data_IF_697867979374
#
_entry.id   IF_697867979374
#
_cell.length_a   1.000
_cell.length_b   1.000
_cell.length_c   1.000
_cell.angle_alpha   90.00
_cell.angle_beta   90.00
_cell.angle_gamma   90.00
#
_symmetry.space_group_name_H-M   'P 1'
#
loop_
_entity.id
_entity.type
_entity.pdbx_description
1 polymer ?
#
# COMPACT_ATOMS: atom_id res chain seq x y z
N UNK A 1 31.68 -12.53 -10.67
CA UNK A 1 30.25 -12.43 -11.54
C UNK A 1 29.16 -13.39 -11.41
N UNK A 2 30.21 -14.64 -12.30
CA UNK A 2 29.55 -15.85 -12.75
C UNK A 2 28.95 -16.38 -12.17
N UNK A 3 30.12 -16.67 -10.49
CA UNK A 3 29.83 -17.31 -9.41
C UNK A 3 28.21 -17.11 -8.93
N UNK A 4 28.23 -15.89 -8.91
CA UNK A 4 27.23 -14.87 -8.31
C UNK A 4 26.10 -15.09 -8.71
N UNK A 5 25.54 -15.44 -9.82
CA UNK A 5 24.92 -15.57 -10.56
C UNK A 5 24.23 -16.53 -10.66
N UNK A 6 25.23 -17.54 -10.65
CA UNK A 6 24.84 -19.30 -10.95
C UNK A 6 24.49 -19.39 -8.73
N UNK A 7 24.71 -18.88 -8.22
CA UNK A 7 23.75 -18.97 -6.91
C UNK A 7 22.53 -18.28 -6.94
N UNK A 8 22.53 -17.01 -7.70
CA UNK A 8 21.52 -16.69 -7.74
C UNK A 8 19.84 -17.46 -8.16
N UNK A 9 20.65 -17.80 -9.73
CA UNK A 9 19.65 -19.10 -10.45
C UNK A 9 19.38 -20.11 -9.88
N UNK A 10 20.03 -20.89 -8.47
CA UNK A 10 20.04 -22.18 -7.67
C UNK A 10 18.64 -21.38 -6.66
N UNK A 11 18.93 -20.56 -5.81
CA UNK A 11 18.41 -19.57 -5.09
C UNK A 11 17.19 -19.31 -5.26
N UNK A 12 16.65 -18.64 -6.37
CA UNK A 12 15.23 -18.33 -7.18
C UNK A 12 14.27 -19.10 -6.71
N UNK A 13 14.43 -20.46 -6.46
CA UNK A 13 13.11 -21.56 -6.79
C UNK A 13 13.83 -22.64 -5.91
N UNK A 14 14.45 -22.20 -4.96
CA UNK A 14 15.23 -22.84 -3.23
C UNK A 14 13.76 -23.12 -2.49
N UNK A 15 13.34 -22.07 -2.35
CA UNK A 15 11.87 -22.25 -1.07
C UNK A 15 11.12 -23.58 -0.95
N UNK A 16 11.37 -23.89 -0.01
CA UNK A 16 10.40 -25.09 -0.21
C UNK A 16 8.76 -25.07 -0.53
N UNK A 17 8.54 -24.06 -0.83
CA UNK A 17 6.83 -23.49 -0.59
C UNK A 17 7.33 -23.60 -2.36
N UNK A 18 8.23 -23.35 -3.21
CA UNK A 18 8.57 -23.10 -4.52
C UNK A 18 7.97 -24.62 -5.19
N UNK A 19 8.85 -25.12 -4.64
CA UNK A 19 8.53 -26.65 -4.94
C UNK A 19 7.71 -27.52 -5.06
N UNK A 20 7.04 -26.98 -3.51
CA UNK A 20 6.19 -27.56 -3.16
C UNK A 20 4.43 -27.40 -4.63
N UNK A 21 4.31 -25.90 -5.00
CA UNK A 21 3.75 -25.05 -5.78
C UNK A 21 3.72 -25.71 -7.17
N UNK A 22 5.03 -26.49 -7.35
CA UNK A 22 5.27 -26.76 -8.75
C UNK A 22 5.24 -28.33 -8.73
N UNK A 23 4.99 -29.21 -8.24
CA UNK A 23 4.51 -30.64 -7.85
C UNK A 23 2.99 -30.53 -7.76
N UNK A 24 2.02 -29.70 -6.54
CA UNK A 24 0.95 -29.43 -6.69
C UNK A 24 -0.08 -29.04 -7.51
N UNK A 25 0.80 -28.12 -8.45
CA UNK A 25 0.22 -27.42 -10.12
C UNK A 25 0.70 -28.61 -11.56
N UNK A 26 1.83 -29.33 -11.60
CA UNK A 26 2.20 -29.93 -12.35
C UNK A 26 1.12 -30.52 -13.51
N UNK A 27 0.08 -30.98 -13.33
CA UNK A 27 -1.10 -31.61 -14.05
C UNK A 27 -2.10 -30.50 -14.27
N UNK A 28 -1.58 -29.07 -14.03
CA UNK A 28 -2.81 -27.91 -13.92
C UNK A 28 -2.36 -27.41 -15.52
N UNK A 29 -3.72 -26.67 -16.45
CA UNK A 29 -3.20 -25.84 -17.45
C UNK A 29 -3.54 -24.82 -16.82
N UNK A 30 -2.83 -23.23 -17.31
CA UNK A 30 -3.39 -22.06 -16.83
C UNK A 30 -3.14 -21.12 -18.49
N UNK A 31 -4.15 -20.45 -18.83
CA UNK A 31 -3.97 -19.68 -19.99
C UNK A 31 -3.64 -18.10 -19.26
N UNK A 32 -3.54 -18.02 -18.21
CA UNK A 32 -2.70 -16.64 -17.96
C UNK A 32 -1.90 -16.68 -16.40
N UNK A 33 -0.92 -16.42 -15.78
CA UNK A 33 -0.48 -16.62 -14.67
C UNK A 33 -0.10 -15.19 -14.05
N UNK A 34 -0.82 -14.67 -13.04
CA UNK A 34 -0.43 -13.95 -12.17
C UNK A 34 0.72 -13.95 -11.29
N UNK A 35 1.71 -12.92 -11.05
CA UNK A 35 2.61 -13.02 -10.53
C UNK A 35 2.63 -11.87 -9.37
N UNK A 36 2.03 -12.43 -7.76
CA UNK A 36 2.28 -11.45 -6.69
C UNK A 36 3.38 -11.41 -6.43
N UNK A 37 3.94 -9.54 -6.38
CA UNK A 37 5.84 -9.83 -6.24
C UNK A 37 6.42 -9.85 -6.79
N UNK A 38 7.34 -9.08 -7.26
CA UNK A 38 8.63 -9.50 -7.88
C UNK A 38 9.38 -11.17 -7.55
N UNK A 39 9.16 -11.73 -5.87
CA UNK A 39 9.51 -12.68 -5.45
C UNK A 39 8.95 -14.28 -6.16
N UNK A 40 7.39 -14.00 -6.28
CA UNK A 40 6.54 -14.89 -7.13
C UNK A 40 7.29 -14.90 -8.73
N UNK A 41 7.68 -14.28 -9.23
CA UNK A 41 8.40 -14.22 -10.84
C UNK A 41 9.03 -15.61 -10.99
N UNK A 42 9.84 -15.98 -10.42
CA UNK A 42 10.54 -17.73 -11.00
C UNK A 42 9.67 -18.41 -10.96
N UNK A 43 8.58 -18.40 -10.10
CA UNK A 43 7.69 -19.35 -9.75
C UNK A 43 6.46 -19.20 -11.00
N UNK A 44 6.31 -18.09 -11.14
CA UNK A 44 5.29 -17.86 -12.45
C UNK A 44 5.72 -18.02 -13.90
N UNK A 45 7.43 -17.70 -13.86
CA UNK A 45 7.88 -18.43 -15.03
C UNK A 45 8.01 -19.99 -15.50
N UNK A 46 8.54 -20.33 -13.95
CA UNK A 46 8.56 -21.84 -14.05
C UNK A 46 7.20 -22.55 -14.64
N UNK A 47 5.76 -21.78 -13.79
CA UNK A 47 4.96 -22.49 -14.71
C UNK A 47 4.10 -22.27 -15.58
N UNK A 48 4.20 -20.67 -15.91
CA UNK A 48 4.07 -20.57 -17.19
C UNK A 48 4.69 -21.04 -18.81
N UNK A 49 5.81 -21.14 -18.50
CA UNK A 49 6.84 -22.19 -19.64
C UNK A 49 6.39 -23.88 -20.32
N UNK A 50 5.44 -24.15 -19.27
CA UNK A 50 5.06 -25.49 -19.34
C UNK A 50 3.40 -25.18 -20.32
N UNK A 51 2.54 -23.78 -19.70
CA UNK A 51 1.29 -23.73 -19.98
C UNK A 51 1.54 -22.45 -21.70
N UNK A 52 2.31 -22.62 -21.82
CA UNK A 52 2.98 -21.29 -23.20
C UNK A 52 2.10 -20.03 -22.47
N UNK A 53 1.71 -19.93 -21.25
CA UNK A 53 1.29 -18.63 -20.61
C UNK A 53 1.84 -17.05 -20.96
N UNK A 54 0.95 -16.05 -20.92
CA UNK A 54 1.60 -14.80 -20.36
C UNK A 54 1.62 -14.89 -19.38
N UNK A 55 2.54 -14.46 -18.66
CA UNK A 55 2.71 -13.90 -16.81
C UNK A 55 2.60 -12.30 -16.99
N UNK A 56 2.04 -12.21 -15.50
CA UNK A 56 1.09 -10.55 -15.50
C UNK A 56 2.15 -10.12 -13.80
N UNK A 57 3.15 -9.33 -14.09
CA UNK A 57 3.81 -9.32 -12.60
C UNK A 57 2.91 -8.05 -12.05
N UNK A 58 1.94 -8.49 -10.83
CA UNK A 58 1.62 -7.40 -10.31
C UNK A 58 2.52 -7.52 -8.74
N UNK A 59 3.09 -5.62 -9.05
CA UNK A 59 4.20 -5.25 -8.22
C UNK A 59 3.76 -3.96 -7.01
N UNK A 60 3.79 -4.92 -5.42
CA UNK A 60 3.08 -4.13 -4.57
C UNK A 60 3.84 -3.04 -3.73
N UNK A 61 5.27 -3.28 -4.18
CA UNK A 61 6.45 -2.41 -3.58
C UNK A 61 7.39 -2.46 -4.13
N UNK A 62 8.32 -1.71 -3.97
CA UNK A 62 9.51 -1.23 -4.30
C UNK A 62 10.61 -2.87 -4.13
N UNK A 63 10.73 -3.83 -4.99
CA UNK A 63 11.00 -5.18 -4.10
C UNK A 63 12.41 -5.32 -3.65
N UNK A 64 13.52 -4.57 -4.53
CA UNK A 64 14.92 -4.13 -3.89
C UNK A 64 14.69 -3.26 -2.86
N UNK A 65 13.94 -2.56 -2.50
CA UNK A 65 13.65 -1.38 -1.36
C UNK A 65 13.06 -2.09 -0.14
N UNK A 66 12.62 -3.25 -0.66
CA UNK A 66 11.50 -3.89 0.95
C UNK A 66 12.04 -3.76 2.31
N UNK A 67 13.57 -4.21 2.60
CA UNK A 67 13.38 -3.96 3.98
C UNK A 67 15.16 -3.51 4.34
N UNK A 68 15.27 -2.70 3.35
CA UNK A 68 16.92 -1.81 3.44
C UNK A 68 17.69 -1.91 4.96
N UNK A 69 16.64 -1.45 5.61
CA UNK A 69 17.21 -1.27 6.91
C UNK A 69 17.45 -2.03 7.73
N UNK A 70 17.60 -3.50 7.16
CA UNK A 70 18.31 -4.62 7.88
C UNK A 70 19.22 -5.13 7.39
N UNK A 71 20.33 -4.74 7.76
CA UNK A 71 21.92 -5.06 7.17
C UNK A 71 21.50 -6.22 6.40
N UNK A 72 21.37 -7.79 7.25
CA UNK A 72 21.17 -8.86 6.48
C UNK A 72 20.25 -9.02 5.34
N UNK A 73 19.18 -8.67 4.88
CA UNK A 73 18.32 -8.62 4.09
C UNK A 73 19.50 -7.62 3.11
N UNK A 74 19.72 -6.40 3.04
CA UNK A 74 20.79 -5.84 2.52
C UNK A 74 21.67 -6.69 1.82
N UNK A 75 22.54 -7.33 1.90
CA UNK A 75 23.24 -8.07 1.89
C UNK A 75 22.57 -9.33 0.96
N UNK A 76 22.25 -10.17 1.58
CA UNK A 76 21.49 -11.64 1.31
C UNK A 76 20.48 -11.58 -0.10
N UNK A 77 19.38 -10.44 0.55
CA UNK A 77 18.22 -11.04 -0.08
C UNK A 77 17.78 -9.49 -1.43
N UNK A 78 18.68 -8.66 -1.16
CA UNK A 78 18.49 -7.39 -2.49
C UNK A 78 19.38 -7.57 -3.72
N UNK A 79 20.59 -8.41 -3.26
CA UNK A 79 21.04 -9.22 -4.63
C UNK A 79 20.15 -10.03 -5.52
N UNK A 80 19.47 -10.40 -4.48
CA UNK A 80 18.41 -11.51 -5.24
C UNK A 80 17.54 -11.09 -5.65
N UNK A 81 17.02 -10.26 -4.92
CA UNK A 81 15.21 -9.48 -5.63
C UNK A 81 16.06 -8.36 -6.96
N UNK A 82 17.20 -8.10 -6.94
CA UNK A 82 17.72 -7.15 -8.06
C UNK A 82 18.03 -8.35 -9.40
N UNK A 83 18.31 -9.27 -8.90
CA UNK A 83 18.59 -10.73 -10.13
C UNK A 83 17.57 -10.88 -10.70
N UNK A 84 16.39 -11.29 -9.95
CA UNK A 84 15.23 -11.80 -9.87
C UNK A 84 14.37 -10.71 -11.14
N UNK A 85 14.36 -9.57 -10.55
CA UNK A 85 13.57 -8.08 -10.92
C UNK A 85 13.98 -8.29 -12.34
N UNK A 86 15.69 -8.21 -12.56
CA UNK A 86 16.40 -7.54 -14.39
C UNK A 86 16.13 -8.73 -14.62
N UNK A 87 15.89 -10.25 -14.25
CA UNK A 87 15.91 -11.21 -14.99
C UNK A 87 14.50 -11.88 -15.76
N UNK A 88 13.41 -11.45 -14.73
CA UNK A 88 11.86 -11.67 -15.13
C UNK A 88 11.04 -10.57 -16.08
N UNK A 89 11.50 -9.47 -15.07
CA UNK A 89 10.54 -8.30 -15.56
C UNK A 89 10.40 -7.72 -17.31
N UNK A 90 11.66 -7.98 -17.63
CA UNK A 90 11.04 -7.75 -19.58
C UNK A 90 10.81 -8.20 -19.86
N UNK A 91 10.55 -9.92 -19.37
CA UNK A 91 9.59 -10.84 -20.03
C UNK A 91 8.76 -10.74 -19.88
N UNK A 92 7.78 -9.92 -18.71
CA UNK A 92 6.30 -10.07 -18.67
C UNK A 92 5.45 -9.67 -19.70
N UNK A 93 4.13 -10.22 -20.08
CA UNK A 93 3.56 -9.72 -20.99
C UNK A 93 2.60 -8.32 -20.36
N UNK A 94 2.61 -8.30 -18.70
CA UNK A 94 1.95 -7.06 -18.55
C UNK A 94 2.99 -6.81 -17.25
N UNK A 95 2.66 -5.72 -16.92
CA UNK A 95 3.40 -5.18 -15.40
C UNK A 95 2.25 -4.34 -14.86
N UNK A 96 1.98 -4.45 -13.04
CA UNK A 96 1.38 -3.34 -12.41
C UNK A 96 2.15 -2.99 -10.73
N UNK A 97 1.78 -1.74 -10.67
CA UNK A 97 2.25 -1.36 -9.40
C UNK A 97 1.28 -0.59 -8.72
N UNK A 98 1.84 -0.13 -7.09
CA UNK A 98 0.35 0.83 -7.27
C UNK A 98 0.67 2.05 -6.73
N UNK A 99 1.52 2.77 -7.21
CA UNK A 99 2.38 4.37 -7.19
C UNK A 99 3.41 4.50 -8.25
N UNK A 100 3.48 5.71 -8.57
CA UNK A 100 3.82 6.49 -9.36
C UNK A 100 5.06 6.55 -9.69
N UNK A 101 5.78 6.49 -8.18
CA UNK A 101 7.17 6.91 -8.16
C UNK A 101 7.70 5.32 -7.83
N UNK A 102 7.10 4.19 -7.53
CA UNK A 102 7.30 2.97 -7.73
C UNK A 102 7.80 2.39 -9.15
N UNK A 103 6.40 2.65 -10.03
CA UNK A 103 6.73 2.55 -11.48
C UNK A 103 7.67 3.28 -11.83
N UNK A 104 8.23 4.62 -11.66
CA UNK A 104 9.36 5.23 -12.14
C UNK A 104 10.60 4.37 -11.78
N UNK A 105 10.93 3.99 -10.62
CA UNK A 105 11.86 3.09 -9.81
C UNK A 105 12.15 2.01 -11.06
N UNK A 106 10.98 0.91 -11.37
CA UNK A 106 11.23 0.05 -11.81
C UNK A 106 11.31 0.37 -13.57
N UNK A 107 10.64 1.29 -13.79
CA UNK A 107 11.37 1.89 -15.63
C UNK A 107 12.79 2.40 -15.39
N UNK A 108 13.54 3.05 -14.54
CA UNK A 108 14.41 3.19 -14.68
C UNK A 108 15.39 2.16 -14.32
N UNK A 109 15.07 1.39 -13.74
CA UNK A 109 16.17 0.15 -13.06
C UNK A 109 16.45 -1.25 -14.45
N UNK A 110 14.92 -1.14 -14.53
CA UNK A 110 14.77 -2.31 -15.46
C UNK A 110 13.95 -2.15 -16.52
N UNK A 111 13.56 -0.83 -17.25
CA UNK A 111 13.09 -0.91 -18.42
C UNK A 111 11.76 -1.28 -18.64
N UNK A 112 11.05 -1.31 -17.33
CA UNK A 112 10.13 -1.57 -17.50
C UNK A 112 9.06 -0.73 -16.73
N UNK A 113 7.94 -0.07 -17.48
CA UNK A 113 6.90 1.00 -16.58
C UNK A 113 5.61 -0.07 -16.37
N UNK A 114 5.54 -0.46 -14.97
CA UNK A 114 3.87 -1.27 -14.73
C UNK A 114 2.91 0.29 -15.07
N UNK A 115 1.78 -0.62 -15.13
CA UNK A 115 0.61 0.50 -14.88
C UNK A 115 0.28 0.63 -14.13
N UNK A 116 -0.47 1.60 -13.04
CA UNK A 116 -0.52 1.84 -11.99
C UNK A 116 -2.18 1.17 -11.77
N UNK A 117 -2.35 0.78 -10.60
CA UNK A 117 -3.28 -0.70 -10.17
C UNK A 117 -3.09 -0.43 -8.45
N UNK A 118 -3.91 1.16 -8.37
CA UNK A 118 -3.79 0.82 -6.37
C UNK A 118 -4.93 0.62 -5.70
N UNK A 119 -4.39 0.06 -4.39
CA UNK A 119 -5.20 -0.64 -3.40
C UNK A 119 -6.25 0.22 -2.95
N UNK A 120 -7.24 0.34 -3.99
CA UNK A 120 -8.25 1.45 -3.61
C UNK A 120 -9.42 0.38 -2.80
N UNK A 121 -9.96 0.75 -1.91
CA UNK A 121 -11.23 0.28 -1.47
C UNK A 121 -12.04 0.34 -2.24
N UNK A 122 -13.19 -0.94 -2.19
CA UNK A 122 -14.30 -0.62 -3.01
C UNK A 122 -15.18 0.59 -3.11
N UNK A 123 -16.29 0.98 -3.81
CA UNK A 123 -16.89 1.83 -3.99
C UNK A 123 -17.81 2.00 -2.47
N UNK A 124 -18.49 3.35 -1.86
CA UNK A 124 -18.79 3.17 -0.72
C UNK A 124 -19.84 4.81 -1.32
N UNK A 125 -21.41 3.90 -1.13
CA UNK A 125 -22.31 4.71 -1.82
C UNK A 125 -22.52 6.34 -0.47
N UNK A 126 -21.98 6.84 0.08
CA UNK A 126 -21.80 7.74 1.21
C UNK A 126 -21.96 9.46 0.90
N UNK A 127 -22.61 10.22 1.56
CA UNK A 127 -22.40 11.41 1.21
C UNK A 127 -21.28 12.31 2.24
N UNK A 128 -20.97 13.07 2.09
CA UNK A 128 -20.38 13.67 3.25
C UNK A 128 -21.24 14.34 4.39
N UNK A 129 -20.70 13.91 5.48
CA UNK A 129 -20.83 14.42 6.83
C UNK A 129 -20.88 15.89 6.99
N UNK A 130 -21.75 16.68 7.47
CA UNK A 130 -21.82 17.94 7.63
C UNK A 130 -20.74 18.06 9.23
N UNK A 131 -19.67 19.36 9.05
CA UNK A 131 -18.55 19.49 9.98
C UNK A 131 -19.24 20.39 10.86
N UNK A 132 -18.85 20.12 12.31
CA UNK A 132 -20.04 20.83 13.28
C UNK A 132 -19.18 21.85 13.62
N UNK A 133 -19.89 22.66 14.23
CA UNK A 133 -19.14 23.96 14.90
C UNK A 133 -18.31 23.61 15.87
N UNK A 134 -17.35 23.73 16.77
CA UNK A 134 -16.37 23.51 17.83
C UNK A 134 -15.83 22.76 17.72
N UNK A 135 -16.31 21.20 17.58
CA UNK A 135 -15.47 20.05 17.32
C UNK A 135 -14.81 19.68 16.57
N UNK A 136 -13.64 19.56 15.67
CA UNK A 136 -13.11 18.45 14.59
C UNK A 136 -13.31 17.23 15.43
N UNK A 137 -13.31 16.05 14.90
CA UNK A 137 -13.21 14.71 14.98
C UNK A 137 -12.16 14.19 14.18
N UNK A 138 -11.52 13.74 14.43
CA UNK A 138 -9.91 13.28 13.95
C UNK A 138 -10.28 11.26 13.95
N UNK A 139 -10.04 11.12 13.04
CA UNK A 139 -9.87 9.08 13.16
C UNK A 139 -8.80 8.58 12.66
N UNK A 140 -8.62 8.02 13.52
CA UNK A 140 -7.27 6.58 12.71
C UNK A 140 -7.56 5.59 12.83
N UNK A 141 -7.67 4.33 11.80
CA UNK A 141 -7.82 3.25 11.91
C UNK A 141 -6.41 2.04 11.06
N UNK A 142 -6.65 0.92 11.75
CA UNK A 142 -5.45 0.30 10.99
C UNK A 142 -5.01 -0.58 12.53
N UNK A 143 -3.72 -1.25 12.18
CA UNK A 143 -2.48 -2.51 12.77
C UNK A 143 -2.12 -1.04 13.96
N UNK A 144 -2.07 -1.52 15.57
CA UNK A 144 -1.57 -0.98 16.77
C UNK A 144 0.00 -1.77 15.85
N UNK A 145 1.04 -1.20 15.34
CA UNK A 145 2.21 -1.96 15.34
C UNK A 145 3.26 -0.54 15.55
N UNK A 146 4.36 -1.00 16.70
CA UNK A 146 5.50 -0.39 16.75
C UNK A 146 6.11 0.44 15.46
N UNK A 147 6.50 1.87 15.68
CA UNK A 147 7.01 2.48 15.10
C UNK A 147 6.38 3.26 13.86
N UNK A 148 4.99 2.62 13.47
CA UNK A 148 3.93 3.55 13.18
C UNK A 148 3.69 5.16 13.56
N UNK A 149 4.26 5.47 15.01
CA UNK A 149 4.38 6.84 15.28
C UNK A 149 2.68 7.37 15.70
N UNK A 150 1.71 6.26 16.39
CA UNK A 150 0.35 6.81 16.77
C UNK A 150 0.73 7.33 18.14
N UNK A 151 1.24 7.75 19.17
CA UNK A 151 2.25 8.03 20.01
C UNK A 151 2.21 9.95 19.59
N UNK A 152 2.50 9.97 18.58
CA UNK A 152 2.77 11.52 17.87
C UNK A 152 1.31 12.23 17.69
N UNK A 153 0.57 11.25 17.16
CA UNK A 153 -0.89 11.51 16.56
C UNK A 153 -1.58 11.35 18.02
N UNK A 154 -1.54 11.13 19.00
CA UNK A 154 -2.28 11.54 20.57
C UNK A 154 -1.69 12.58 20.65
N UNK A 155 -0.74 12.59 20.69
CA UNK A 155 0.17 14.14 21.01
C UNK A 155 -0.03 15.17 20.59
N UNK A 156 0.12 14.93 19.38
CA UNK A 156 -0.60 16.31 18.68
C UNK A 156 -1.93 16.86 18.67
N UNK A 157 -2.77 15.97 18.68
CA UNK A 157 -4.45 16.09 19.15
C UNK A 157 -4.07 16.60 20.22
N UNK A 158 -3.92 16.11 21.39
CA UNK A 158 -3.38 16.89 22.57
C UNK A 158 -2.92 18.43 22.76
N UNK A 159 -1.89 18.79 22.36
CA UNK A 159 -0.83 19.97 22.12
C UNK A 159 -1.96 20.82 20.91
N UNK A 160 -2.81 20.26 20.03
CA UNK A 160 -3.66 21.34 19.11
C UNK A 160 -4.72 21.68 19.61
N UNK A 161 -5.49 21.88 21.04
CA UNK A 161 -6.08 22.35 21.76
C UNK A 161 -7.70 21.55 21.81
N UNK A 162 -8.17 22.08 22.25
CA UNK A 162 -9.67 21.40 23.06
C UNK A 162 -10.80 20.98 21.92
N UNK A 163 -10.87 21.78 21.03
CA UNK A 163 -11.29 21.59 19.81
C UNK A 163 -11.27 20.39 18.58
N UNK A 164 -9.88 19.34 19.28
CA UNK A 164 -10.08 18.15 18.49
C UNK A 164 -10.01 16.75 19.41
N UNK A 165 -10.82 16.12 18.81
CA UNK A 165 -10.85 15.15 19.05
C UNK A 165 -10.30 13.61 18.35
N UNK A 166 -9.63 12.75 18.61
CA UNK A 166 -9.25 11.55 18.00
C UNK A 166 -9.86 10.23 18.38
N UNK A 167 -10.37 9.32 17.27
CA UNK A 167 -10.93 8.01 17.86
C UNK A 167 -9.62 7.00 17.14
N UNK A 168 -9.20 5.83 17.92
CA UNK A 168 -8.36 5.20 16.91
C UNK A 168 -9.21 3.63 17.02
N UNK A 169 -9.47 3.17 15.97
CA UNK A 169 -9.37 1.84 15.80
C UNK A 169 -8.74 0.69 15.13
N UNK A 170 -8.02 0.45 16.26
CA UNK A 170 -6.58 -0.48 16.24
C UNK A 170 -6.56 -1.60 16.44
N UNK A 171 -6.34 -2.32 15.19
CA UNK A 171 -5.79 -3.71 15.49
C UNK A 171 -5.21 -3.86 16.23
N UNK A 172 -4.59 -5.08 17.35
CA UNK A 172 -3.64 -5.34 18.37
C UNK A 172 -2.63 -6.13 17.36
N UNK A 173 -1.34 -6.02 17.40
CA UNK A 173 -0.54 -6.44 16.37
C UNK A 173 -0.19 -7.94 17.51
N UNK A 174 0.89 -8.41 16.75
CA UNK A 174 1.77 -9.75 17.27
C UNK A 174 2.05 -10.04 18.29
N UNK A 175 2.00 -8.49 19.04
CA UNK A 175 2.94 -8.37 20.30
C UNK A 175 2.28 -8.50 21.30
N UNK A 176 0.80 -9.55 21.44
CA UNK A 176 -0.02 -9.49 23.00
C UNK A 176 -0.76 -7.93 22.94
N UNK A 177 -0.52 -7.42 22.35
CA UNK A 177 -1.55 -6.16 22.85
C UNK A 177 -0.38 -5.12 23.06
N UNK A 178 1.02 -5.13 23.76
CA UNK A 178 1.93 -4.48 24.62
C UNK A 178 2.13 -2.82 24.19
N UNK A 179 1.87 -3.05 22.64
CA UNK A 179 2.05 -1.43 21.90
C UNK A 179 0.88 -0.36 22.58
N UNK A 180 -0.77 -1.70 22.11
CA UNK A 180 -2.25 -0.40 22.64
C UNK A 180 -2.28 -0.27 23.80
N UNK A 181 -1.33 -1.07 25.04
CA UNK A 181 -1.37 -0.61 26.24
C UNK A 181 -0.52 0.74 26.44
N UNK A 182 0.60 0.82 26.09
CA UNK A 182 1.40 2.12 25.51
C UNK A 182 1.03 3.12 25.39
N UNK A 183 -0.01 2.80 23.99
CA UNK A 183 -0.49 4.11 23.42
C UNK A 183 -1.81 4.69 24.88
N UNK A 184 -2.23 3.60 25.66
CA UNK A 184 -3.54 4.36 26.02
C UNK A 184 -2.38 5.33 27.55
N UNK A 185 -1.23 4.46 27.76
CA UNK A 185 -0.42 5.65 28.53
C UNK A 185 -0.28 6.74 28.28
N UNK A 186 0.06 6.85 27.15
CA UNK A 186 0.37 7.99 26.39
C UNK A 186 -0.68 8.98 26.21
N UNK A 187 -2.12 8.27 26.05
CA UNK A 187 -3.38 9.21 26.40
C UNK A 187 -3.71 9.36 27.77
N UNK A 188 -2.94 8.82 28.56
CA UNK A 188 -3.30 9.55 30.01
C UNK A 188 -4.55 9.71 30.48
N UNK A 189 -5.34 9.48 29.71
CA UNK A 189 -7.05 9.08 30.15
C UNK A 189 -7.98 10.38 29.63
N UNK A 190 -6.79 11.30 28.51
CA UNK A 190 -7.41 12.27 28.07
C UNK A 190 -8.97 12.26 27.24
N UNK A 191 -9.79 12.41 27.54
CA UNK A 191 -11.51 12.20 27.26
C UNK A 191 -11.23 12.41 25.82
N UNK A 192 -10.53 13.48 25.06
CA UNK A 192 -10.49 13.66 23.77
C UNK A 192 -10.11 12.37 23.29
N UNK A 193 -8.86 11.36 23.58
CA UNK A 193 -8.72 10.38 22.92
C UNK A 193 -9.46 9.31 23.52
N UNK A 194 -10.15 8.35 21.98
CA UNK A 194 -10.91 7.32 22.56
C UNK A 194 -10.32 5.77 21.49
N UNK A 195 -10.27 5.35 22.35
CA UNK A 195 -10.07 4.26 21.53
C UNK A 195 -11.27 2.76 21.54
N UNK A 196 -10.88 2.57 20.36
CA UNK A 196 -12.48 1.47 19.97
C UNK A 196 -11.66 0.16 19.49
N UNK A 197 -12.79 -0.70 19.68
CA UNK A 197 -12.49 -2.31 18.68
C UNK A 197 -12.48 -1.75 17.53
N UNK A 198 -11.31 -2.80 16.59
CA UNK A 198 -11.48 -3.18 15.50
C UNK A 198 -12.84 -3.10 14.82
N UNK A 199 -13.07 -2.67 13.50
CA UNK A 199 -14.47 -2.64 12.88
C UNK A 199 -13.97 -3.10 11.54
N UNK A 200 -15.08 -4.16 11.07
CA UNK A 200 -14.54 -5.29 10.30
C UNK A 200 -14.29 -4.47 8.73
N UNK A 201 -13.59 -4.61 7.56
CA UNK A 201 -12.86 -3.88 6.58
C UNK A 201 -13.98 -3.37 5.86
N UNK A 202 -15.70 -3.98 5.26
CA UNK A 202 -16.47 -3.69 4.86
C UNK A 202 -17.96 -2.56 5.50
N UNK A 203 -17.17 -2.47 6.78
CA UNK A 203 -18.34 -1.36 7.67
C UNK A 203 -17.34 -0.51 7.81
N UNK A 204 -15.93 -0.29 7.60
CA UNK A 204 -14.64 0.73 7.69
C UNK A 204 -15.52 2.30 7.15
N UNK A 205 -16.13 2.39 5.95
CA UNK A 205 -16.21 3.25 5.19
C UNK A 205 -17.53 3.78 6.19
N UNK A 206 -18.68 3.18 6.37
CA UNK A 206 -19.90 3.81 7.12
C UNK A 206 -19.70 4.34 8.68
N UNK A 207 -18.13 3.46 9.51
CA UNK A 207 -17.76 3.79 10.80
C UNK A 207 -17.18 4.55 10.29
N UNK A 208 -16.08 5.26 9.51
CA UNK A 208 -15.48 6.52 9.64
C UNK A 208 -16.15 7.74 8.63
N UNK A 209 -17.14 7.49 8.22
CA UNK A 209 -17.83 9.03 7.59
C UNK A 209 -18.77 9.52 8.59
N UNK A 210 -18.79 9.13 10.28
CA UNK A 210 -19.09 9.78 11.02
C UNK A 210 -18.32 10.73 11.37
N UNK A 211 -16.98 10.94 11.21
CA UNK A 211 -15.84 12.17 11.69
C UNK A 211 -15.84 12.79 10.85
N UNK A 212 -14.64 13.54 10.89
CA UNK A 212 -14.34 15.02 9.89
C UNK A 212 -13.08 14.62 8.99
N UNK A 213 -11.92 14.50 10.01
CA UNK A 213 -10.88 13.91 9.14
C UNK A 213 -10.01 12.50 9.05
N UNK A 214 -9.75 12.28 8.88
CA UNK A 214 -8.97 10.70 8.41
C UNK A 214 -7.23 11.36 9.09
N UNK A 215 -6.56 10.44 9.95
CA UNK A 215 -5.04 11.22 10.34
C UNK A 215 -4.15 10.29 9.85
N UNK A 216 -2.88 10.64 9.09
CA UNK A 216 -2.22 9.31 8.83
C UNK A 216 -0.40 9.93 9.02
N UNK A 217 0.18 9.47 10.22
CA UNK A 217 1.36 10.56 10.00
C UNK A 217 2.99 8.96 10.18
N UNK A 218 2.36 8.21 9.94
CA UNK A 218 3.73 7.14 9.45
C UNK A 218 4.90 7.46 9.67
N UNK A 219 6.60 7.62 9.65
CA UNK A 219 7.41 8.78 9.41
C UNK A 219 7.83 7.30 8.00
N UNK A 220 8.64 7.75 7.60
CA UNK A 220 9.34 7.01 5.87
C UNK A 220 10.60 6.19 6.70
N UNK A 221 10.76 5.05 7.13
CA UNK A 221 11.77 4.61 7.89
C UNK A 221 12.89 3.87 6.83
N UNK A 222 12.00 3.45 5.90
CA UNK A 222 13.07 2.88 4.55
C UNK A 222 12.35 3.39 3.08
N UNK A 223 12.82 2.77 2.10
CA UNK A 223 12.11 3.18 1.17
C UNK A 223 11.08 3.33 0.54
N UNK A 224 10.63 2.14 0.79
CA UNK A 224 8.92 1.62 0.58
C UNK A 224 8.05 2.25 1.73
N UNK A 225 8.52 2.56 2.93
CA UNK A 225 7.52 3.55 3.61
C UNK A 225 7.58 5.17 3.14
N UNK A 226 8.93 5.57 2.23
CA UNK A 226 8.80 6.58 1.85
C UNK A 226 8.14 7.13 0.91
N UNK A 227 7.62 5.74 -0.25
CA UNK A 227 6.59 5.67 -1.17
C UNK A 227 5.81 4.56 -1.18
N UNK A 228 5.07 4.94 0.38
CA UNK A 228 3.47 3.76 0.85
C UNK A 228 2.74 5.06 0.13
N UNK A 229 1.47 4.15 -0.21
CA UNK A 229 0.07 4.15 -0.57
C UNK A 229 -0.93 3.69 0.19
N UNK A 230 -0.92 4.16 1.09
CA UNK A 230 -1.72 2.87 2.10
C UNK A 230 -3.07 2.77 1.91
N UNK A 231 -3.49 1.97 2.25
CA UNK A 231 -5.22 1.39 1.86
C UNK A 231 -5.97 2.07 2.38
N UNK A 232 -5.51 2.96 3.98
CA UNK A 232 -6.17 4.08 4.74
C UNK A 232 -6.35 4.80 4.20
N UNK A 233 -5.69 5.95 2.75
CA UNK A 233 -5.96 7.08 2.17
C UNK A 233 -7.27 6.69 1.64
N UNK A 234 -7.58 5.42 1.05
CA UNK A 234 -8.81 5.45 0.23
C UNK A 234 -9.54 4.90 0.94
N UNK A 235 -9.75 4.31 2.12
CA UNK A 235 -10.94 4.43 3.37
C UNK A 235 -11.04 5.54 3.79
N UNK A 236 -10.35 6.56 3.98
CA UNK A 236 -10.52 7.93 4.28
C UNK A 236 -11.25 8.60 3.11
N UNK A 237 -11.02 8.17 2.30
CA UNK A 237 -11.44 9.06 0.75
C UNK A 237 -13.30 8.06 0.69
N UNK A 238 -13.24 7.14 0.97
CA UNK A 238 -14.34 6.50 0.15
C UNK A 238 -15.28 6.04 1.66
N UNK A 239 -14.66 7.00 2.74
CA UNK A 239 -15.67 7.82 4.20
C UNK A 239 -15.66 9.17 3.80
N UNK A 240 -15.69 10.08 2.50
CA UNK A 240 -15.91 11.15 2.22
C UNK A 240 -15.09 12.02 3.46
N UNK A 241 -14.04 11.30 3.78
CA UNK A 241 -12.86 12.77 5.00
C UNK A 241 -12.19 13.37 4.41
N UNK A 242 -12.08 14.71 4.88
CA UNK A 242 -11.04 15.16 4.52
C UNK A 242 -9.92 14.33 5.41
N UNK A 243 -8.47 14.88 4.84
CA UNK A 243 -7.46 14.16 5.28
C UNK A 243 -6.30 15.02 6.20
N UNK A 244 -5.25 14.82 6.91
CA UNK A 244 -4.30 14.86 7.34
C UNK A 244 -3.26 14.33 7.43
N UNK A 245 -2.27 14.26 6.63
CA UNK A 245 -1.10 13.67 6.50
C UNK A 245 0.29 13.44 6.34
N UNK A 246 1.22 12.99 7.02
CA UNK A 246 2.63 13.50 7.08
C UNK A 246 3.24 13.50 5.29
N UNK A 247 4.34 13.88 4.92
CA UNK A 247 5.10 14.20 3.54
C UNK A 247 5.95 13.28 3.00
N UNK A 248 5.13 12.05 2.95
CA UNK A 248 5.65 10.86 1.58
C UNK A 248 4.79 10.68 0.74
N UNK A 249 5.90 10.69 -0.52
CA UNK A 249 5.75 11.30 -1.58
C UNK A 249 4.26 10.80 -2.67
N UNK A 250 4.22 9.81 -2.45
CA UNK A 250 2.74 9.10 -3.12
C UNK A 250 1.69 9.58 -2.57
N UNK A 251 1.23 9.46 -0.99
CA UNK A 251 0.22 10.06 -0.30
C UNK A 251 -0.11 11.52 -0.78
N UNK A 252 1.54 12.58 -0.87
CA UNK A 252 1.54 14.07 -1.18
C UNK A 252 0.60 13.89 -2.47
N UNK A 253 1.02 13.40 -3.41
CA UNK A 253 0.59 13.48 -5.00
C UNK A 253 -0.84 13.33 -4.57
N UNK A 254 -1.69 12.10 -4.12
CA UNK A 254 -2.70 11.83 -4.50
C UNK A 254 -3.52 13.06 -3.57
N UNK A 255 -3.13 13.42 -2.54
CA UNK A 255 -3.96 14.42 -1.78
C UNK A 255 -3.94 15.86 -2.20
N UNK A 256 -2.28 16.56 -2.81
CA UNK A 256 -2.55 17.36 -3.87
C UNK A 256 -3.98 17.26 -5.02
N UNK A 257 -3.27 16.73 -5.51
CA UNK A 257 -4.27 15.99 -6.93
C UNK A 257 -5.67 16.12 -7.03
N UNK A 258 -6.32 15.15 -5.98
CA UNK A 258 -7.75 15.56 -5.70
C UNK A 258 -8.21 16.86 -5.09
N UNK A 259 -7.39 17.54 -3.72
CA UNK A 259 -7.58 18.59 -3.10
C UNK A 259 -8.30 17.72 -1.79
N UNK A 260 -7.64 16.97 -1.13
CA UNK A 260 -8.28 15.83 -0.09
C UNK A 260 -8.34 16.52 0.88
N UNK A 261 -6.84 17.34 1.37
CA UNK A 261 -6.75 18.08 2.97
C UNK A 261 -5.53 18.69 3.04
N UNK A 262 -4.62 18.64 4.17
CA UNK A 262 -3.21 19.16 4.56
C UNK A 262 -2.16 18.14 4.95
N UNK A 263 -1.31 18.49 3.97
CA UNK A 263 0.49 17.84 4.80
C UNK A 263 1.09 18.48 5.70
N UNK A 264 1.49 18.03 6.49
CA UNK A 264 2.36 18.69 7.50
C UNK A 264 3.78 18.87 7.36
N UNK A 265 4.87 20.01 7.60
CA UNK A 265 5.80 19.63 6.83
C UNK A 265 6.73 18.89 7.09
N UNK A 266 6.68 18.04 8.46
CA UNK A 266 7.51 16.69 8.47
C UNK A 266 6.40 15.98 9.59
N UNK A 267 7.10 14.79 9.72
CA UNK A 267 6.64 13.87 10.85
C UNK A 267 6.96 14.21 12.69
N UNK A 268 7.11 15.38 13.24
CA UNK A 268 7.33 15.59 14.26
C UNK A 268 6.03 16.41 14.82
N UNK A 269 5.70 16.02 16.30
CA UNK A 269 4.38 16.85 16.87
C UNK A 269 4.47 18.23 16.99
N UNK A 270 4.84 18.78 16.40
CA UNK A 270 4.88 20.89 16.41
C UNK A 270 4.09 20.23 15.26
N UNK A 271 4.80 20.07 14.04
CA UNK A 271 4.79 19.87 12.36
C UNK A 271 3.30 19.71 12.42
N UNK A 272 2.85 18.33 12.89
CA UNK A 272 1.73 17.96 12.79
C UNK A 272 0.47 19.18 13.65
N UNK A 273 0.76 19.21 14.98
CA UNK A 273 -0.25 20.54 15.28
C UNK A 273 -0.18 21.89 14.53
N UNK A 274 0.93 22.21 13.62
CA UNK A 274 0.74 23.40 13.04
C UNK A 274 -0.28 22.90 11.90
N UNK A 275 0.18 21.66 11.20
CA UNK A 275 -0.82 21.10 9.99
C UNK A 275 -2.82 21.09 10.56
N UNK A 276 -3.07 20.31 11.95
CA UNK A 276 -4.19 19.99 12.24
C UNK A 276 -4.91 21.52 12.89
N UNK A 277 -3.73 23.19 13.34
CA UNK A 277 -4.33 23.82 13.75
C UNK A 277 -4.72 24.59 12.45
N UNK A 278 -4.38 24.66 11.34
CA UNK A 278 -4.53 25.44 9.54
C UNK A 278 -6.07 24.74 9.77
N UNK A 279 -6.32 23.76 10.11
CA UNK A 279 -7.75 23.08 9.62
C UNK A 279 -9.17 23.84 10.33
N UNK A 280 -9.80 24.58 9.27
CA UNK A 280 -10.92 25.46 9.52
C UNK A 280 -12.68 24.51 9.06
N UNK A 281 -13.54 24.85 9.76
CA UNK A 281 -14.60 23.96 9.20
C UNK A 281 -15.09 24.18 8.16
N UNK A 282 -14.61 25.30 7.41
CA UNK A 282 -15.02 25.53 5.86
C UNK A 282 -14.69 24.71 5.06
N UNK A 283 -12.43 24.55 5.25
CA UNK A 283 -11.65 23.80 4.82
C UNK A 283 -11.73 22.24 4.83
N UNK A 284 -12.36 22.10 5.19
CA UNK A 284 -12.78 20.40 6.27
C UNK A 284 -13.87 20.32 4.88
N UNK A 285 -15.13 21.20 5.03
CA UNK A 285 -16.35 20.91 3.86
C UNK A 285 -15.71 20.68 2.74
N UNK A 286 -15.04 21.72 2.41
CA UNK A 286 -14.38 21.73 0.75
C UNK A 286 -13.86 20.19 0.89
N UNK A 287 -12.56 19.49 1.68
CA UNK A 287 -12.00 18.92 1.04
C UNK A 287 -12.44 17.13 1.41
N UNK A 288 -14.06 16.97 2.00
CA UNK A 288 -15.26 16.38 1.92
C UNK A 288 -15.69 16.48 0.94
N UNK A 289 -15.84 17.35 0.25
CA UNK A 289 -16.57 17.41 -0.89
C UNK A 289 -15.91 17.07 -2.35
N UNK A 290 -14.22 17.66 -1.71
CA UNK A 290 -13.51 16.76 -3.14
C UNK A 290 -13.19 14.97 -2.93
N UNK A 291 -12.68 14.73 -1.58
CA UNK A 291 -13.32 13.54 -1.76
C UNK A 291 -14.37 12.73 -1.82
N UNK A 292 -16.10 12.93 -1.51
CA UNK A 292 -16.82 12.84 -2.64
C UNK A 292 -16.62 12.63 -4.12
N UNK A 293 -15.86 13.56 -4.48
CA UNK A 293 -15.86 14.00 -5.92
C UNK A 293 -14.74 12.64 -6.62
N UNK A 294 -14.19 12.50 -5.84
CA UNK A 294 -12.29 11.49 -5.94
C UNK A 294 -13.14 10.20 -5.29
N UNK A 295 -14.25 9.87 -5.00
CA UNK A 295 -14.24 8.10 -4.61
C UNK A 295 -14.76 7.46 -5.62
N UNK A 296 -15.27 7.72 -6.99
CA UNK A 296 -15.45 7.05 -7.69
C UNK A 296 -13.88 6.94 -8.80
N UNK A 297 -13.22 7.73 -9.60
CA UNK A 297 -11.82 7.69 -9.64
C UNK A 297 -10.93 6.64 -8.91
N UNK A 298 -10.91 6.98 -7.28
CA UNK A 298 -10.34 6.15 -6.74
C UNK A 298 -10.96 5.02 -5.75
N UNK A 299 -11.75 4.27 -6.08
CA UNK A 299 -12.23 2.96 -6.03
C UNK A 299 -12.00 1.80 -6.53
N UNK A 300 -11.76 0.76 -6.29
CA UNK A 300 -11.13 -0.78 -6.69
C UNK A 300 -11.98 -1.14 -8.29
N UNK A 301 -13.67 -0.48 -7.95
CA UNK A 301 -14.48 -0.42 -9.68
C UNK A 301 -13.44 0.43 -10.38
N UNK A 302 -12.98 1.13 -10.00
CA UNK A 302 -12.35 2.20 -11.25
C UNK A 302 -11.09 1.41 -11.34
N UNK A 303 -9.98 0.78 -10.74
CA UNK A 303 -8.99 0.84 -10.92
C UNK A 303 -8.90 -0.72 -11.28
N UNK A 304 -9.86 -1.40 -11.04
CA UNK A 304 -10.10 -3.29 -12.13
C UNK A 304 -9.94 -2.93 -13.07
N UNK A 305 -10.83 -2.12 -14.10
CA UNK A 305 -10.68 -1.67 -15.36
C UNK A 305 -9.68 -2.07 -15.82
N UNK A 306 -7.57 -1.68 -14.98
CA UNK A 306 -6.95 -1.94 -15.75
C UNK A 306 -6.67 -3.69 -15.82
N UNK A 307 -7.64 -4.38 -14.70
CA UNK A 307 -7.29 -5.97 -15.10
C UNK A 307 -7.75 -6.14 -16.04
N UNK A 308 -9.42 -5.71 -16.35
CA UNK A 308 -10.00 -6.30 -17.62
C UNK A 308 -9.10 -6.00 -18.92
N UNK A 309 -8.10 -5.02 -18.91
CA UNK A 309 -7.78 -4.16 -19.99
C UNK A 309 -6.77 -5.69 -20.65
N UNK A 310 -6.00 -5.70 -19.18
CA UNK A 310 -4.80 -6.89 -19.34
C UNK A 310 -5.15 -8.15 -19.51
N UNK A 311 -6.20 -8.65 -19.16
CA UNK A 311 -7.13 -9.77 -19.55
C UNK A 311 -7.36 -10.36 -20.87
N UNK A 312 -8.23 -8.57 -21.62
CA UNK A 312 -8.38 -8.49 -22.69
C UNK A 312 -7.31 -8.62 -23.75
N UNK A 313 -6.22 -8.15 -23.26
CA UNK A 313 -5.04 -8.07 -23.97
C UNK A 313 -4.44 -9.43 -24.18
N UNK A 314 -4.15 -10.37 -22.89
CA UNK A 314 -3.72 -11.92 -23.17
C UNK A 314 -4.75 -12.77 -23.93
N UNK A 315 -6.21 -12.63 -23.71
CA UNK A 315 -7.06 -13.15 -24.83
C UNK A 315 -6.62 -12.79 -26.11
N UNK A 316 -6.26 -11.63 -26.94
CA UNK A 316 -5.85 -11.33 -28.28
C UNK A 316 -4.58 -11.85 -28.71
N UNK A 317 -3.60 -12.09 -27.43
CA UNK A 317 -2.43 -12.28 -28.19
C UNK A 317 -1.76 -13.85 -28.36
N UNK A 318 -1.83 -14.38 -29.33
CA UNK A 318 -1.22 -16.04 -29.64
C UNK A 318 -0.75 -16.45 -28.39
N UNK A 319 -0.09 -17.56 -28.15
CA UNK A 319 0.90 -18.58 -27.26
C UNK A 319 2.17 -17.69 -27.84
N UNK A 320 3.11 -18.08 -26.52
CA UNK A 320 4.17 -17.15 -27.26
C UNK A 320 4.83 -17.94 -27.71
N UNK A 321 4.61 -18.21 -29.12
CA UNK A 321 5.74 -18.97 -29.96
C UNK A 321 7.57 -18.70 -29.49
N UNK A 322 7.65 -19.44 -28.59
CA UNK A 322 9.59 -19.31 -28.52
C UNK A 322 10.29 -19.84 -27.15
N UNK A 323 9.65 -20.24 -26.31
CA UNK A 323 10.29 -20.25 -24.87
C UNK A 323 10.49 -22.38 -25.44
N UNK A 324 11.91 -22.04 -26.24
CA UNK A 324 11.82 -23.58 -26.34
C UNK A 324 13.79 -23.28 -25.61
N UNK A 325 13.65 -24.48 -24.68
CA UNK A 325 14.73 -24.78 -24.37
C UNK A 325 15.88 -24.04 -23.22
N UNK A 326 15.40 -24.54 -21.79
CA UNK A 326 16.47 -24.78 -21.01
C UNK A 326 16.02 -26.08 -20.47
N UNK A 327 17.23 -27.02 -20.69
CA UNK A 327 16.54 -28.48 -20.54
C UNK A 327 16.67 -28.82 -18.60
N UNK A 328 15.83 -29.93 -18.98
CA UNK A 328 15.50 -30.70 -17.64
C UNK A 328 16.76 -30.69 -16.79
N UNK A 329 16.47 -30.08 -15.65
CA UNK A 329 17.38 -30.06 -14.27
C UNK A 329 16.54 -31.37 -13.42
N UNK A 330 17.26 -32.47 -13.84
CA UNK A 330 16.81 -33.78 -13.20
C UNK A 330 17.34 -33.35 -11.94
#
# INVERSE_FOLDING_TARGET
MQLALHLHNQAELAAPGNRYALRALSDRTFDAIVANDARALPLAFAIARRNQAPVWADLHEWAPGERTHIASWRILVKPLMEHICRKYLPQTAAATTVGTEIAKLYESQYGVRPRLLMNAAPYADLQPTPVPDGVIRLVHSGGAVFGRNIEAMIEATIQAGPRFTLDLYLVPAGDGGAYLEKLREVAGGNPRIRFHDPVKPFELPATLNAYDVGVFWIPPTHTNARLTLPNKLFDFVQARLAVAIGPTVEMVNVVNEYGLGVVSEDFSVPSIVAALQSLTPQAITSYKQAAAAAADPLSFESQSKVIDEIFDAFLKTPPIAGLKGIADVD
#
